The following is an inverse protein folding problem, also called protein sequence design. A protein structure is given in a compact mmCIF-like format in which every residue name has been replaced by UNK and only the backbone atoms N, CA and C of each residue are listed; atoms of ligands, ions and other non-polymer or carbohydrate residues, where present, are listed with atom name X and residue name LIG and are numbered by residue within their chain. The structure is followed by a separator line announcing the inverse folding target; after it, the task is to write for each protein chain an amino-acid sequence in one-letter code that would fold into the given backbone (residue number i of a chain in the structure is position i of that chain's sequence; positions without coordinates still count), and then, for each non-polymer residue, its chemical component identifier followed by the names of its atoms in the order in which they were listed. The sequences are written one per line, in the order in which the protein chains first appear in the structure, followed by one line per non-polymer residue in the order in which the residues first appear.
data_IF_090230935485
#
_entry.id   IF_090230935485
#
_cell.length_a   1.000
_cell.length_b   1.000
_cell.length_c   1.000
_cell.angle_alpha   90.00
_cell.angle_beta   90.00
_cell.angle_gamma   90.00
#
_symmetry.space_group_name_H-M   'P 1'
#
loop_
_entity.id
_entity.type
_entity.pdbx_description
1 polymer ?
#
# COMPACT_ATOMS: atom_id res chain seq x y z
N UNK A 1 1.23 7.47 -4.35
CA UNK A 1 2.56 7.05 -3.03
C UNK A 1 3.19 8.08 -2.79
N UNK A 2 3.32 8.28 -2.11
CA UNK A 2 4.96 9.69 -1.62
C UNK A 2 5.30 8.74 -0.51
N UNK A 3 6.42 8.77 -0.19
CA UNK A 3 7.74 8.02 1.27
C UNK A 3 8.04 9.51 1.55
N UNK A 4 7.87 9.18 2.87
CA UNK A 4 8.47 10.15 3.77
C UNK A 4 10.29 9.85 4.21
N UNK A 5 11.29 10.64 4.54
CA UNK A 5 12.43 10.49 4.76
C UNK A 5 12.85 9.51 6.16
N UNK A 6 11.77 9.87 6.89
CA UNK A 6 11.75 9.12 8.31
C UNK A 6 11.28 6.95 7.80
N UNK A 7 10.57 7.34 6.94
CA UNK A 7 9.67 5.60 6.67
C UNK A 7 10.81 5.28 5.24
N UNK A 8 11.53 6.47 4.59
CA UNK A 8 12.50 5.40 3.92
C UNK A 8 13.65 5.15 4.69
N UNK A 9 14.59 5.71 5.56
CA UNK A 9 15.51 5.49 6.77
C UNK A 9 15.05 4.29 7.79
N UNK A 10 13.99 3.93 8.00
CA UNK A 10 13.43 3.28 9.15
C UNK A 10 12.41 1.82 8.31
N UNK A 11 12.23 1.91 7.23
CA UNK A 11 12.15 0.31 6.77
C UNK A 11 12.88 -0.45 5.83
N UNK A 12 12.42 -1.24 4.82
CA UNK A 12 12.91 -1.59 3.93
C UNK A 12 13.18 -1.63 2.62
N UNK A 13 12.17 0.21 3.11
CA UNK A 13 11.90 0.71 1.59
C UNK A 13 13.20 1.54 0.73
N UNK A 14 14.43 1.88 1.58
CA UNK A 14 15.55 1.98 1.05
C UNK A 14 16.64 1.15 0.32
N UNK A 15 15.85 0.25 0.37
CA UNK A 15 16.84 -1.31 -0.35
C UNK A 15 15.70 -1.64 -1.39
N UNK A 16 14.53 -1.16 -2.00
CA UNK A 16 14.29 -1.34 -3.26
C UNK A 16 14.90 -0.90 -4.31
N UNK A 17 15.17 -1.60 -5.38
CA UNK A 17 15.58 -1.68 -6.56
C UNK A 17 14.19 -1.52 -7.81
N UNK A 18 14.98 -0.78 -9.28
CA UNK A 18 14.00 -0.80 -9.99
C UNK A 18 13.65 -2.59 -10.37
N UNK A 19 12.31 -2.59 -10.54
CA UNK A 19 12.00 -4.36 -10.17
C UNK A 19 11.94 -5.49 -9.02
N UNK A 20 12.26 -4.57 -8.32
CA UNK A 20 11.35 -5.34 -7.03
C UNK A 20 9.90 -6.08 -6.32
N UNK A 21 9.75 -6.82 -6.37
CA UNK A 21 8.57 -7.25 -5.99
C UNK A 21 8.32 -7.27 -4.63
N UNK A 22 7.39 -6.92 -4.28
CA UNK A 22 6.61 -5.81 -3.38
C UNK A 22 5.37 -6.77 -3.10
N UNK A 23 4.82 -6.82 -1.66
CA UNK A 23 3.31 -6.82 -1.36
C UNK A 23 2.26 -5.94 -1.48
N UNK A 24 1.26 -5.52 -2.18
CA UNK A 24 0.64 -4.96 -2.17
C UNK A 24 -0.71 -4.99 -1.07
N UNK A 25 -0.97 -4.59 -0.33
CA UNK A 25 -2.30 -4.51 0.60
C UNK A 25 -3.31 -3.59 0.62
N UNK A 26 -4.54 -4.31 0.32
CA UNK A 26 -5.60 -3.13 0.24
C UNK A 26 -6.78 -2.88 1.75
N UNK A 27 -6.59 -1.73 1.82
CA UNK A 27 -7.21 -1.34 3.57
C UNK A 27 -8.94 -2.06 3.00
N UNK A 28 -8.74 -2.91 4.28
CA UNK A 28 -10.61 -3.70 4.43
C UNK A 28 -11.09 -2.82 4.32
N UNK A 29 -11.05 -1.13 4.89
CA UNK A 29 -12.73 -0.59 4.86
C UNK A 29 -12.83 -0.20 3.17
N UNK A 30 -12.03 -0.28 2.31
CA UNK A 30 -11.78 -0.03 0.51
C UNK A 30 -13.04 -1.59 -0.04
N UNK A 31 -12.81 -2.58 1.01
CA UNK A 31 -13.52 -3.53 0.68
C UNK A 31 -14.93 -3.66 0.69
N UNK A 32 -15.24 -3.46 1.97
CA UNK A 32 -16.76 -2.97 2.83
C UNK A 32 -17.33 -1.81 2.06
N UNK A 33 -16.74 -0.52 1.52
CA UNK A 33 -17.63 0.38 0.59
C UNK A 33 -17.49 -0.49 -0.75
N UNK A 34 -16.99 -0.91 -1.54
CA UNK A 34 -17.09 -1.65 -2.32
C UNK A 34 -18.49 -2.37 -2.22
N UNK A 35 -18.18 -3.05 -1.90
CA UNK A 35 -19.29 -4.25 -1.41
C UNK A 35 -20.25 -3.23 -1.10
N UNK A 36 -20.78 -2.21 -0.19
CA UNK A 36 -22.23 -1.72 -0.03
C UNK A 36 -22.74 -1.18 -0.94
N UNK A 37 -21.57 -0.76 -2.07
CA UNK A 37 -22.10 -0.20 -3.52
C UNK A 37 -22.62 -0.53 -4.66
N UNK A 38 -21.59 -2.06 -4.42
CA UNK A 38 -22.53 -3.21 -4.94
C UNK A 38 -24.12 -3.51 -4.76
N UNK A 39 -24.62 -3.45 -3.45
CA UNK A 39 -25.75 -3.64 -2.93
C UNK A 39 -26.69 -2.59 -3.24
N UNK A 40 -26.19 -1.65 -3.97
CA UNK A 40 -27.26 -0.55 -4.27
C UNK A 40 -27.66 -0.33 -5.61
#
# INVERSE_FOLDING_TARGET
MAIIPYTYEHTNFHTFTIGSVVNIEFDIIGKYISRMIQYK
#
